data_IF_355518053579
#
_entry.id   IF_355518053579
#
_cell.length_a   1.000
_cell.length_b   1.000
_cell.length_c   1.000
_cell.angle_alpha   90.00
_cell.angle_beta   90.00
_cell.angle_gamma   90.00
#
_symmetry.space_group_name_H-M   'P 1'
#
loop_
_entity.id
_entity.type
_entity.pdbx_description
1 polymer ?
#
# COMPACT_ATOMS: atom_id res chain seq x y z
N UNK A 1 34.18 7.95 -6.12
CA UNK A 1 32.83 8.30 -6.82
C UNK A 1 31.92 7.45 -6.15
N UNK A 2 30.62 8.10 -5.32
CA UNK A 2 29.76 7.33 -5.34
C UNK A 2 28.17 6.46 -6.01
N UNK A 3 28.18 5.11 -6.29
CA UNK A 3 28.00 4.91 -7.18
C UNK A 3 26.26 5.34 -7.54
N UNK A 4 25.48 5.58 -8.71
CA UNK A 4 24.82 6.55 -8.84
C UNK A 4 23.25 5.67 -7.96
N UNK A 5 23.71 4.24 -7.63
CA UNK A 5 22.54 3.29 -7.20
C UNK A 5 22.57 3.91 -5.90
N UNK A 6 24.04 4.06 -4.98
CA UNK A 6 23.93 4.50 -3.85
C UNK A 6 23.27 5.99 -3.27
N UNK A 7 23.80 6.66 -4.47
CA UNK A 7 22.70 7.98 -4.61
C UNK A 7 21.06 8.01 -4.64
N UNK A 8 20.87 7.30 -5.37
CA UNK A 8 19.11 7.00 -5.65
C UNK A 8 18.33 6.51 -4.17
N UNK A 9 19.20 5.45 -3.90
CA UNK A 9 19.16 4.58 -2.32
C UNK A 9 19.15 5.77 -0.91
N UNK A 10 20.16 6.59 -0.80
CA UNK A 10 20.13 7.59 0.00
C UNK A 10 18.81 8.88 0.04
N UNK A 11 18.44 8.81 -1.59
CA UNK A 11 17.31 9.95 -1.77
C UNK A 11 16.14 9.23 -1.48
N UNK A 12 16.15 7.96 -1.71
CA UNK A 12 14.92 7.38 -1.53
C UNK A 12 14.42 6.92 0.09
N UNK A 13 15.62 6.96 1.09
CA UNK A 13 15.30 7.44 2.18
C UNK A 13 15.42 8.05 2.61
N UNK A 14 15.95 9.54 2.19
CA UNK A 14 15.55 10.89 2.87
C UNK A 14 14.08 11.45 2.71
N UNK A 15 13.50 10.68 1.13
CA UNK A 15 11.91 11.32 1.12
C UNK A 15 11.31 10.15 1.95
N UNK A 16 11.69 9.18 2.43
CA UNK A 16 10.59 8.45 3.02
C UNK A 16 10.85 9.01 5.00
N UNK A 17 11.61 9.84 5.45
CA UNK A 17 11.91 10.30 6.35
C UNK A 17 10.82 11.56 6.11
N UNK A 18 11.12 12.16 5.30
CA UNK A 18 10.01 13.08 5.01
C UNK A 18 9.04 13.27 5.05
N UNK A 19 8.00 11.86 4.15
CA UNK A 19 7.30 11.61 4.40
C UNK A 19 6.63 11.28 5.38
N UNK A 20 7.01 10.89 6.70
CA UNK A 20 6.72 10.79 7.95
C UNK A 20 6.04 11.88 8.70
N UNK A 21 5.09 12.28 7.82
CA UNK A 21 4.39 13.65 8.65
C UNK A 21 2.99 13.32 9.39
N UNK A 22 2.50 13.68 10.73
CA UNK A 22 1.27 12.88 10.72
C UNK A 22 0.18 13.45 9.92
N UNK A 23 -0.92 12.09 9.53
CA UNK A 23 -1.96 12.40 8.97
C UNK A 23 -2.87 13.19 9.08
N UNK A 24 -2.84 14.19 9.16
CA UNK A 24 -3.81 15.22 9.29
C UNK A 24 -5.31 14.44 8.25
N UNK A 25 -6.03 13.71 9.03
CA UNK A 25 -6.97 13.29 8.22
C UNK A 25 -7.70 14.39 8.63
N UNK A 26 -8.41 15.15 7.51
CA UNK A 26 -9.34 15.90 7.13
C UNK A 26 -10.25 14.88 7.36
N UNK A 27 -11.13 14.97 8.37
CA UNK A 27 -12.39 14.16 8.21
C UNK A 27 -13.36 15.23 7.66
N UNK A 28 -13.62 14.85 5.98
CA UNK A 28 -13.85 15.62 5.15
C UNK A 28 -15.30 16.26 5.50
N UNK A 29 -15.63 17.65 5.34
CA UNK A 29 -16.58 18.27 5.44
C UNK A 29 -17.79 17.87 4.31
N UNK A 30 -18.72 17.05 4.61
CA UNK A 30 -19.40 15.99 3.92
C UNK A 30 -20.11 14.56 3.97
N UNK A 31 -20.61 14.01 3.53
CA UNK A 31 -21.61 12.63 3.69
C UNK A 31 -20.51 11.65 3.15
N UNK A 32 -19.73 11.48 4.47
CA UNK A 32 -18.61 10.50 3.83
C UNK A 32 -18.72 9.21 4.13
N UNK A 33 -20.62 8.73 4.36
CA UNK A 33 -21.28 7.95 4.32
C UNK A 33 -22.31 7.27 3.00
N UNK A 34 -21.92 8.01 1.89
CA UNK A 34 -22.19 7.02 0.65
C UNK A 34 -21.44 6.40 0.09
N UNK A 35 -21.77 5.71 -0.82
CA UNK A 35 -21.15 4.69 -1.87
C UNK A 35 -19.93 5.33 -2.68
N UNK A 36 -20.57 6.84 -3.15
CA UNK A 36 -19.35 7.27 -4.01
C UNK A 36 -18.42 7.72 -3.09
N UNK A 37 -18.37 8.23 -2.06
CA UNK A 37 -17.42 8.61 -0.93
C UNK A 37 -16.23 7.29 -0.92
N UNK A 38 -16.99 6.01 -0.43
CA UNK A 38 -16.10 5.10 -0.33
C UNK A 38 -15.44 4.44 -1.93
N UNK A 39 -15.97 5.05 -2.93
CA UNK A 39 -15.29 4.25 -3.86
C UNK A 39 -14.63 5.35 -4.30
N UNK A 40 -14.57 6.33 -4.22
CA UNK A 40 -13.37 7.19 -4.41
C UNK A 40 -12.18 7.59 -3.35
N UNK A 41 -12.58 6.99 -2.11
CA UNK A 41 -11.91 7.03 -0.40
C UNK A 41 -10.58 6.22 -1.25
N UNK A 42 -10.20 5.38 -1.73
CA UNK A 42 -8.84 4.72 -1.91
C UNK A 42 -8.06 5.34 -3.17
N UNK A 43 -8.63 6.25 -3.83
CA UNK A 43 -7.98 7.43 -5.02
C UNK A 43 -7.73 9.23 -4.12
N UNK A 44 -8.44 9.04 -3.15
CA UNK A 44 -8.11 9.88 -2.31
C UNK A 44 -7.15 10.25 -1.45
N UNK A 45 -6.42 9.03 -0.83
CA UNK A 45 -5.48 8.34 0.11
C UNK A 45 -3.83 8.59 -0.69
N UNK A 46 -2.99 9.13 -0.02
CA UNK A 46 -1.68 9.21 -0.61
C UNK A 46 -1.36 7.65 -0.26
N UNK A 47 -1.35 7.07 0.49
CA UNK A 47 -1.09 5.41 1.53
C UNK A 47 -1.54 4.49 0.57
N UNK A 48 -2.86 4.22 0.20
CA UNK A 48 -3.76 3.36 -0.45
C UNK A 48 -2.93 4.01 -2.55
N UNK A 49 -2.45 4.63 -3.02
CA UNK A 49 -2.11 5.09 -3.73
C UNK A 49 -0.67 4.52 -3.97
N UNK A 50 0.30 5.22 -2.78
CA UNK A 50 1.20 4.79 -2.89
C UNK A 50 1.57 2.72 -2.82
N UNK A 51 0.86 2.64 -2.03
CA UNK A 51 0.75 1.08 -1.82
C UNK A 51 0.27 0.42 -3.28
N UNK A 52 -0.66 0.74 -4.01
CA UNK A 52 -1.31 0.38 -4.98
C UNK A 52 0.07 0.54 -6.55
N UNK A 53 0.27 1.63 -6.26
CA UNK A 53 1.84 1.86 -7.56
C UNK A 53 2.96 1.21 -7.36
N UNK A 54 2.89 0.63 -5.98
CA UNK A 54 4.36 -0.04 -5.44
C UNK A 54 4.01 -1.46 -5.52
N UNK A 55 2.91 -2.24 -5.45
CA UNK A 55 2.38 -3.61 -5.52
C UNK A 55 2.14 -3.42 -7.49
N UNK A 56 1.57 -2.61 -8.26
CA UNK A 56 1.45 -2.85 -9.74
C UNK A 56 3.02 -2.52 -10.52
N UNK A 57 3.79 -1.83 -9.81
CA UNK A 57 5.18 -2.13 -9.88
C UNK A 57 6.27 -3.10 -9.90
N UNK A 58 5.93 -3.90 -8.47
CA UNK A 58 6.64 -4.89 -8.52
C UNK A 58 5.96 -6.18 -9.18
N UNK A 59 4.53 -6.33 -9.21
CA UNK A 59 3.87 -7.37 -10.38
C UNK A 59 4.29 -7.15 -11.95
N UNK A 60 4.98 -5.71 -12.22
CA UNK A 60 5.60 -5.09 -13.10
C UNK A 60 7.00 -6.07 -13.46
N UNK A 61 7.64 -6.12 -12.34
CA UNK A 61 8.63 -6.83 -12.43
C UNK A 61 9.13 -8.29 -12.31
N UNK A 62 8.07 -8.51 -11.75
CA UNK A 62 8.03 -10.05 -11.71
C UNK A 62 7.36 -10.86 -12.92
N UNK A 63 6.65 -10.07 -13.32
CA UNK A 63 5.85 -10.55 -14.43
C UNK A 63 4.84 -11.86 -14.69
N UNK A 64 4.55 -12.40 -15.75
CA UNK A 64 3.77 -13.61 -15.41
C UNK A 64 2.43 -13.61 -14.53
N UNK A 65 2.06 -14.41 -13.80
CA UNK A 65 0.93 -14.61 -13.45
C UNK A 65 0.91 -13.29 -12.42
N UNK A 66 1.94 -12.74 -11.62
CA UNK A 66 1.66 -11.84 -10.92
C UNK A 66 1.29 -10.54 -10.88
N UNK A 67 1.60 -10.22 -12.62
CA UNK A 67 1.16 -9.35 -13.35
C UNK A 67 -1.15 -9.05 -12.85
N UNK A 68 -1.25 -10.29 -12.58
CA UNK A 68 -2.99 -10.43 -12.39
C UNK A 68 -3.17 -10.24 -10.91
N UNK A 69 -1.91 -11.70 -10.03
CA UNK A 69 -2.62 -12.19 -8.71
C UNK A 69 -2.03 -11.23 -7.85
N UNK A 70 -0.97 -10.34 -7.94
CA UNK A 70 -0.62 -9.09 -6.78
C UNK A 70 -1.61 -7.87 -6.49
N UNK A 71 -2.10 -7.64 -7.95
CA UNK A 71 -3.01 -5.88 -7.65
C UNK A 71 -4.58 -6.70 -7.49
N UNK A 72 -4.95 -8.25 -7.90
CA UNK A 72 -5.93 -8.65 -7.49
C UNK A 72 -6.23 -9.34 -5.92
N UNK A 73 -5.25 -9.34 -5.76
CA UNK A 73 -5.04 -10.29 -3.63
C UNK A 73 -5.10 -8.62 -3.14
N UNK A 74 -4.65 -7.19 -3.63
CA UNK A 74 -4.89 -6.32 -2.60
C UNK A 74 -6.31 -5.67 -2.84
N UNK A 75 -6.69 -5.55 -4.11
CA UNK A 75 -8.34 -4.94 -4.14
C UNK A 75 -8.94 -6.30 -3.26
N UNK A 76 -8.81 -7.38 -3.32
CA UNK A 76 -9.81 -8.12 -2.85
C UNK A 76 -9.56 -8.33 -1.18
N UNK A 77 -8.53 -7.88 -0.46
CA UNK A 77 -8.10 -8.17 0.77
C UNK A 77 -8.66 -6.34 1.21
N UNK A 78 -8.24 -5.71 0.61
CA UNK A 78 -8.78 -4.23 0.97
C UNK A 78 -10.27 -4.37 1.38
N UNK A 79 -11.04 -4.74 -0.43
CA UNK A 79 -12.53 -4.95 0.40
C UNK A 79 -12.76 -5.21 1.49
N UNK A 80 -12.38 -6.53 2.13
CA UNK A 80 -12.52 -7.14 3.13
C UNK A 80 -12.15 -6.31 4.42
N UNK A 81 -11.10 -5.67 4.29
CA UNK A 81 -10.80 -4.43 5.37
C UNK A 81 -11.50 -3.76 5.39
N UNK A 82 -12.54 -3.13 4.49
CA UNK A 82 -13.64 -2.00 4.05
C UNK A 82 -14.76 -2.44 4.51
N UNK A 83 -14.68 -3.67 4.60
CA UNK A 83 -16.39 -4.42 5.00
C UNK A 83 -15.94 -4.72 6.23
N UNK A 84 -14.89 -4.83 6.80
CA UNK A 84 -14.76 -4.94 8.19
C UNK A 84 -15.06 -3.80 9.04
N UNK A 85 -14.56 -2.71 8.37
CA UNK A 85 -14.89 -1.28 9.47
C UNK A 85 -16.36 -0.96 9.07
N UNK A 86 -16.82 -1.03 8.12
CA UNK A 86 -18.58 -1.22 8.05
C UNK A 86 -19.05 -2.03 9.20
N UNK A 87 -18.89 -2.88 9.33
CA UNK A 87 -19.31 -3.94 10.38
C UNK A 87 -18.82 -3.36 11.94
N UNK A 88 -18.35 -1.71 12.25
CA UNK A 88 -16.92 -1.87 13.18
C UNK A 88 -16.55 -3.09 14.21
N UNK A 89 -16.10 -3.45 13.47
CA UNK A 89 -15.02 -4.74 14.07
C UNK A 89 -13.70 -3.93 13.63
N UNK A 90 -13.39 -3.75 15.17
CA UNK A 90 -12.18 -3.40 15.13
C UNK A 90 -10.58 -4.20 15.13
N UNK A 91 -9.97 -3.31 14.08
CA UNK A 91 -8.87 -4.19 13.37
C UNK A 91 -7.46 -2.81 14.15
N UNK A 92 -7.03 -3.73 15.08
CA UNK A 92 -5.76 -3.06 15.96
C UNK A 92 -4.71 -2.57 15.10
N UNK A 93 -3.90 -1.55 14.53
CA UNK A 93 -2.96 -0.95 14.27
C UNK A 93 -2.93 -0.32 12.92
N UNK A 94 -3.95 -0.34 12.33
CA UNK A 94 -3.79 0.23 11.41
C UNK A 94 -3.05 1.13 10.91
N UNK A 95 -2.95 2.15 11.83
CA UNK A 95 -1.72 3.55 11.18
C UNK A 95 -0.39 2.73 10.95
N UNK A 96 0.17 2.18 12.06
CA UNK A 96 1.21 1.42 11.80
C UNK A 96 1.49 -0.11 10.74
N UNK A 97 0.80 -0.01 10.52
CA UNK A 97 0.41 -1.58 9.35
C UNK A 97 0.65 -0.62 8.38
N UNK A 98 -0.21 0.76 7.80
CA UNK A 98 -0.14 1.29 6.63
C UNK A 98 1.45 1.73 6.71
N UNK A 99 1.89 2.33 7.10
CA UNK A 99 3.41 2.94 7.63
C UNK A 99 4.11 1.61 7.09
N UNK A 100 3.94 0.37 7.65
CA UNK A 100 5.08 -0.85 7.31
C UNK A 100 4.53 -0.88 5.98
N UNK A 101 3.67 -1.30 5.80
CA UNK A 101 3.27 -1.69 4.14
C UNK A 101 4.05 -0.48 3.16
N UNK A 102 3.75 0.05 3.11
CA UNK A 102 4.63 1.62 2.34
C UNK A 102 6.29 1.48 2.27
N UNK A 103 6.67 1.54 3.49
CA UNK A 103 7.99 0.43 3.91
C UNK A 103 8.49 -0.45 3.07
N UNK A 104 7.57 -1.57 3.13
CA UNK A 104 7.81 -2.98 2.95
C UNK A 104 8.03 -2.89 1.54
N UNK A 105 6.77 -2.85 0.50
CA UNK A 105 6.50 -2.64 -0.77
C UNK A 105 7.87 -1.65 -1.63
N UNK A 106 7.73 -0.08 -0.68
CA UNK A 106 8.53 0.18 -1.47
C UNK A 106 10.41 -0.58 -1.07
N UNK A 107 10.61 -1.50 -0.43
CA UNK A 107 11.95 -1.88 0.16
C UNK A 107 12.00 -2.94 -0.93
N UNK A 108 10.69 -3.82 -1.31
CA UNK A 108 10.77 -5.17 -2.46
C UNK A 108 10.99 -4.69 -3.76
N UNK A 109 10.50 -3.41 -3.89
CA UNK A 109 10.78 -2.32 -5.44
C UNK A 109 11.88 -2.06 -5.59
N UNK A 110 12.50 -1.41 -4.64
CA UNK A 110 13.97 -0.81 -4.59
C UNK A 110 15.01 -1.59 -4.91
N UNK A 111 15.07 -3.11 -4.28
CA UNK A 111 15.59 -3.79 -3.85
C UNK A 111 16.07 -4.78 -5.04
N UNK A 112 14.67 -4.59 -5.56
CA UNK A 112 13.93 -5.41 -6.82
C UNK A 112 14.01 -7.31 -6.50
N UNK A 113 13.45 -7.60 -5.62
CA UNK A 113 13.36 -8.47 -4.71
C UNK A 113 12.35 -9.43 -5.56
N UNK A 114 13.06 -10.79 -5.85
CA UNK A 114 12.12 -11.43 -6.98
C UNK A 114 11.73 -12.90 -5.48
N UNK A 115 10.11 -13.07 -5.48
CA UNK A 115 9.70 -14.15 -4.71
C UNK A 115 8.80 -14.82 -5.69
N UNK A 116 8.70 -16.16 -4.98
CA UNK A 116 7.47 -16.79 -5.43
C UNK A 116 5.99 -16.21 -5.69
N UNK A 117 5.28 -16.55 -6.24
CA UNK A 117 3.94 -15.90 -6.64
C UNK A 117 2.80 -15.96 -5.57
N UNK A 118 2.91 -16.92 -4.92
CA UNK A 118 2.32 -17.46 -3.25
C UNK A 118 2.70 -16.10 -2.61
N UNK A 119 4.11 -16.38 -2.20
CA UNK A 119 4.27 -15.26 -0.99
C UNK A 119 4.28 -14.04 -1.01
N UNK A 120 4.13 -12.99 -2.60
CA UNK A 120 3.84 -11.72 -2.95
C UNK A 120 2.63 -11.79 -2.04
N UNK A 121 1.56 -12.57 -3.12
CA UNK A 121 0.19 -12.93 -2.53
C UNK A 121 0.03 -12.67 -0.98
N UNK A 122 0.69 -13.42 -0.21
CA UNK A 122 0.60 -13.60 1.12
C UNK A 122 0.85 -11.86 1.55
N UNK A 123 1.82 -11.43 1.37
CA UNK A 123 2.65 -10.42 1.99
C UNK A 123 1.55 -9.03 1.35
N UNK A 124 1.10 -8.92 0.24
CA UNK A 124 0.35 -8.31 -0.38
C UNK A 124 -0.97 -8.42 0.20
N UNK A 125 -1.79 -9.54 0.58
CA UNK A 125 -3.32 -9.70 1.61
C UNK A 125 -2.49 -9.15 2.55
N UNK A 126 -1.73 -9.32 3.49
CA UNK A 126 -1.38 -9.21 4.90
C UNK A 126 -1.09 -7.89 4.99
N UNK A 127 -0.43 -6.89 4.11
CA UNK A 127 -0.94 -5.14 4.31
C UNK A 127 -2.12 -4.54 3.92
N UNK A 128 -2.62 -5.40 2.51
CA UNK A 128 -4.00 -4.85 2.39
C UNK A 128 -4.84 -4.50 3.04
N UNK A 129 -5.10 -5.68 4.32
CA UNK A 129 -6.22 -5.31 4.78
C UNK A 129 -6.63 -4.01 5.69
N UNK A 130 -5.28 -3.58 5.51
CA UNK A 130 -5.33 -2.25 6.66
C UNK A 130 -5.60 -0.68 5.88
N UNK A 131 -5.30 -1.38 4.24
CA UNK A 131 -5.81 -0.23 3.66
C UNK A 131 -7.28 0.02 3.33
N UNK A 132 -8.14 -1.02 4.07
CA UNK A 132 -9.39 -0.94 3.59
C UNK A 132 -10.69 -0.44 4.60
#
# INVERSE_FOLDING_TARGET
MIPASTKRNTLAVILLLAAAMPAYAHVGAGSTSSFAAGFVHPLSGLDHMTAMVAVGLWAAMKGGKALWAWPLAFLGVMLAGGALGMLHVPVPFVEPGILASVVAFGLLVALAIDLPVSAGVAIIGLFALFHG
#
